data_IF_543014263453
#
_entry.id   IF_543014263453
#
_cell.length_a   1.000
_cell.length_b   1.000
_cell.length_c   1.000
_cell.angle_alpha   90.00
_cell.angle_beta   90.00
_cell.angle_gamma   90.00
#
_symmetry.space_group_name_H-M   'P 1'
#
loop_
_entity.id
_entity.type
_entity.pdbx_description
1 polymer ?
#
# COMPACT_ATOMS: atom_id res chain seq x y z
N UNK A 1 -48.84 5.09 -47.58
CA UNK A 1 -47.41 5.51 -47.68
C UNK A 1 -48.15 6.93 -46.79
N UNK A 2 -47.47 7.27 -45.32
CA UNK A 2 -47.40 6.38 -44.43
C UNK A 2 -47.52 7.24 -43.29
N UNK A 3 -48.41 7.75 -42.33
CA UNK A 3 -49.07 8.46 -41.42
C UNK A 3 -48.47 7.31 -40.23
N UNK A 4 -48.09 6.07 -40.01
CA UNK A 4 -47.59 5.72 -39.10
C UNK A 4 -46.13 5.31 -39.32
N UNK A 5 -45.38 5.64 -40.41
CA UNK A 5 -43.88 5.71 -40.95
C UNK A 5 -43.57 7.21 -40.10
N UNK A 6 -43.73 8.74 -40.36
CA UNK A 6 -44.07 9.30 -39.59
C UNK A 6 -44.02 9.27 -37.79
N UNK A 7 -44.69 8.85 -37.41
CA UNK A 7 -44.84 8.39 -35.92
C UNK A 7 -43.96 7.73 -35.62
N UNK A 8 -43.36 6.17 -36.17
CA UNK A 8 -42.50 6.10 -35.83
C UNK A 8 -40.94 6.49 -36.14
N UNK A 9 -40.84 7.41 -36.96
CA UNK A 9 -39.66 8.27 -36.97
C UNK A 9 -39.55 9.66 -36.13
N UNK A 10 -41.15 9.60 -35.57
CA UNK A 10 -41.22 10.68 -34.74
C UNK A 10 -40.47 10.26 -32.94
N UNK A 11 -41.07 8.99 -32.67
CA UNK A 11 -40.74 8.10 -31.58
C UNK A 11 -39.28 7.95 -32.00
N UNK A 12 -38.76 7.72 -32.48
CA UNK A 12 -37.39 7.00 -32.85
C UNK A 12 -36.49 8.46 -32.86
N UNK A 13 -36.57 9.73 -32.88
CA UNK A 13 -36.61 10.72 -33.22
C UNK A 13 -36.01 11.17 -30.98
N UNK A 14 -37.12 11.05 -30.49
CA UNK A 14 -37.34 11.57 -29.75
C UNK A 14 -36.90 9.87 -28.26
N UNK A 15 -36.46 8.85 -28.61
CA UNK A 15 -35.70 8.06 -27.76
C UNK A 15 -33.92 8.44 -28.27
N UNK A 16 -33.83 8.59 -29.47
CA UNK A 16 -32.22 8.86 -29.69
C UNK A 16 -32.18 10.28 -29.13
N UNK A 17 -32.75 10.99 -28.79
CA UNK A 17 -32.46 12.33 -27.82
C UNK A 17 -32.45 11.95 -26.34
N UNK A 18 -33.62 10.97 -25.89
CA UNK A 18 -33.73 10.89 -24.89
C UNK A 18 -32.42 9.84 -23.48
N UNK A 19 -31.23 9.18 -24.42
CA UNK A 19 -30.53 8.62 -24.31
C UNK A 19 -29.02 8.70 -23.28
N UNK A 20 -29.12 10.39 -22.97
CA UNK A 20 -28.78 10.69 -21.28
C UNK A 20 -28.86 10.79 -20.33
N UNK A 21 -30.44 9.79 -20.20
CA UNK A 21 -31.16 9.48 -18.78
C UNK A 21 -31.07 7.93 -18.34
N UNK A 22 -30.38 7.37 -18.79
CA UNK A 22 -29.67 6.09 -18.22
C UNK A 22 -29.32 5.77 -17.07
N UNK A 23 -29.73 5.49 -15.49
CA UNK A 23 -29.35 6.35 -14.72
C UNK A 23 -27.67 5.72 -14.40
N UNK A 24 -26.34 6.01 -14.43
CA UNK A 24 -25.40 5.74 -14.62
C UNK A 24 -24.32 6.74 -13.74
N UNK A 25 -23.18 6.66 -12.65
CA UNK A 25 -22.00 7.32 -12.40
C UNK A 25 -21.56 7.76 -13.58
N UNK A 26 -21.13 8.79 -13.33
CA UNK A 26 -20.61 9.74 -14.65
C UNK A 26 -19.89 10.73 -13.71
N UNK A 27 -18.11 10.79 -14.58
CA UNK A 27 -17.44 12.17 -14.06
C UNK A 27 -17.94 13.34 -14.56
N UNK A 28 -18.66 14.38 -13.72
CA UNK A 28 -18.79 15.56 -15.00
C UNK A 28 -18.29 16.66 -14.05
N UNK A 29 -16.61 16.95 -14.55
CA UNK A 29 -15.90 17.48 -14.01
C UNK A 29 -16.63 19.52 -14.42
N UNK A 30 -16.89 20.30 -13.91
CA UNK A 30 -16.94 21.81 -14.11
C UNK A 30 -16.25 22.41 -14.97
N UNK A 31 -15.96 22.60 -16.33
CA UNK A 31 -15.34 23.70 -17.19
C UNK A 31 -14.60 24.75 -16.35
N UNK A 32 -16.49 25.32 -16.14
CA UNK A 32 -16.06 27.08 -15.54
C UNK A 32 -16.11 27.37 -14.17
N UNK A 33 -15.78 26.31 -13.31
CA UNK A 33 -15.64 26.20 -11.96
C UNK A 33 -14.51 25.18 -11.49
N UNK A 34 -13.78 26.03 -10.45
CA UNK A 34 -12.98 24.81 -9.75
C UNK A 34 -13.39 24.55 -8.26
N UNK A 35 -14.95 24.62 -7.96
CA UNK A 35 -15.32 24.20 -6.75
C UNK A 35 -16.52 23.46 -7.47
N UNK A 36 -16.90 22.55 -6.58
CA UNK A 36 -18.09 21.22 -6.61
C UNK A 36 -18.50 20.76 -4.91
N UNK A 37 -19.75 20.99 -5.15
CA UNK A 37 -20.41 21.02 -3.61
C UNK A 37 -19.23 21.53 -2.19
N UNK A 38 -19.39 22.90 -2.65
CA UNK A 38 -17.60 23.53 -1.65
C UNK A 38 -16.71 23.15 -1.60
N UNK A 39 -16.52 22.06 -2.07
CA UNK A 39 -15.02 21.58 -2.18
C UNK A 39 -14.08 22.21 -3.60
N UNK A 40 -13.14 22.41 -3.20
CA UNK A 40 -11.92 23.16 -4.63
C UNK A 40 -11.27 22.04 -4.92
N UNK A 41 -11.85 21.70 -6.34
CA UNK A 41 -11.01 20.47 -7.35
C UNK A 41 -10.06 21.30 -8.27
N UNK A 42 -9.02 20.64 -8.32
CA UNK A 42 -7.72 21.04 -9.75
C UNK A 42 -7.68 19.63 -10.28
N UNK A 43 -8.05 19.71 -11.82
CA UNK A 43 -7.94 19.40 -12.91
C UNK A 43 -6.19 18.90 -13.40
N UNK A 44 -6.02 17.85 -13.36
CA UNK A 44 -4.26 17.30 -13.60
C UNK A 44 -4.64 16.08 -14.69
N UNK A 45 -3.48 16.27 -15.47
CA UNK A 45 -3.20 15.45 -17.10
C UNK A 45 -2.00 14.59 -16.50
N UNK A 46 -2.22 13.25 -16.70
CA UNK A 46 -1.71 12.04 -16.28
C UNK A 46 -0.47 11.96 -17.63
N UNK A 47 -1.01 11.86 -18.65
CA UNK A 47 -0.65 11.66 -20.21
C UNK A 47 0.34 13.01 -20.68
N UNK A 48 0.00 13.90 -20.01
CA UNK A 48 0.85 15.18 -20.20
C UNK A 48 2.31 15.30 -19.45
N UNK A 49 2.13 14.33 -18.22
CA UNK A 49 3.32 14.10 -17.13
C UNK A 49 2.92 15.12 -15.69
N UNK A 50 1.75 15.59 -16.15
CA UNK A 50 1.13 16.40 -14.13
C UNK A 50 0.78 15.54 -13.51
N UNK A 51 1.98 15.00 -12.94
CA UNK A 51 1.70 14.11 -11.74
C UNK A 51 1.06 14.78 -10.69
N UNK A 52 0.75 15.94 -10.51
CA UNK A 52 0.77 16.78 -9.49
C UNK A 52 1.46 17.32 -8.65
N UNK A 53 1.45 18.13 -7.64
CA UNK A 53 2.56 17.88 -6.72
C UNK A 53 1.96 16.69 -5.29
N UNK A 54 3.15 16.07 -5.19
CA UNK A 54 3.19 15.24 -3.96
C UNK A 54 2.16 15.58 -2.97
N UNK A 55 0.98 14.77 -2.25
CA UNK A 55 0.43 15.66 -1.26
C UNK A 55 1.48 15.92 -0.33
N UNK A 56 1.56 16.99 -0.37
CA UNK A 56 2.36 17.94 0.99
C UNK A 56 0.98 17.60 2.29
N UNK A 57 1.11 16.44 2.66
CA UNK A 57 0.76 15.73 4.12
C UNK A 57 1.11 16.77 4.90
N UNK A 58 0.21 17.83 5.16
CA UNK A 58 1.02 19.13 6.11
C UNK A 58 1.67 18.86 6.69
N UNK A 59 3.03 19.30 7.01
CA UNK A 59 4.62 18.23 7.52
C UNK A 59 3.86 18.08 8.93
N UNK A 60 3.88 17.18 9.77
CA UNK A 60 3.58 16.45 10.72
C UNK A 60 4.72 17.36 11.79
N UNK A 61 4.39 18.54 12.51
CA UNK A 61 5.62 19.15 12.77
C UNK A 61 6.90 18.51 13.51
N UNK A 62 6.69 17.08 14.18
CA UNK A 62 7.54 16.19 14.56
C UNK A 62 8.17 15.56 13.36
N UNK A 63 7.26 15.50 12.13
CA UNK A 63 8.10 14.30 11.17
C UNK A 63 9.55 15.02 10.78
N UNK A 64 10.55 14.03 10.58
CA UNK A 64 12.12 14.47 10.14
C UNK A 64 12.32 14.00 8.79
N UNK A 65 12.89 14.58 8.12
CA UNK A 65 14.10 14.32 6.76
C UNK A 65 15.10 13.28 7.46
N UNK A 66 14.78 12.25 6.83
CA UNK A 66 16.23 11.61 6.73
C UNK A 66 17.66 11.86 6.62
N UNK A 67 17.37 12.59 5.62
CA UNK A 67 18.71 13.20 4.81
C UNK A 67 18.99 14.10 6.21
N UNK A 68 18.51 14.25 7.07
CA UNK A 68 19.04 15.36 8.68
C UNK A 68 20.35 14.45 9.22
N UNK A 69 19.76 12.95 9.10
CA UNK A 69 20.17 11.99 9.80
C UNK A 69 21.57 11.22 9.60
N UNK A 70 21.70 11.51 8.45
CA UNK A 70 22.61 10.99 7.52
C UNK A 70 24.05 11.69 7.90
N UNK A 71 24.86 10.99 7.76
CA UNK A 71 26.57 11.03 7.67
C UNK A 71 27.02 10.53 6.92
N UNK A 72 28.18 11.28 6.24
CA UNK A 72 29.12 11.68 5.23
C UNK A 72 30.04 10.28 5.45
N UNK A 73 30.38 9.84 6.55
CA UNK A 73 31.64 8.55 7.12
C UNK A 73 30.55 8.66 8.49
N UNK A 74 30.93 7.05 9.06
CA UNK A 74 31.01 6.80 10.31
C UNK A 74 32.31 7.38 11.04
N UNK A 75 32.01 7.85 12.20
CA UNK A 75 32.48 8.65 12.88
C UNK A 75 33.60 7.38 13.54
N UNK A 76 34.89 7.89 14.33
CA UNK A 76 35.73 6.96 15.13
C UNK A 76 35.03 7.44 16.68
N UNK A 77 34.37 6.52 17.05
CA UNK A 77 33.78 6.59 18.35
C UNK A 77 34.55 5.77 19.79
N UNK A 78 34.87 7.29 20.10
CA UNK A 78 35.88 7.16 21.46
C UNK A 78 34.75 6.59 22.66
N UNK A 79 34.73 5.37 23.01
CA UNK A 79 33.85 5.17 24.06
C UNK A 79 33.73 5.69 25.25
N UNK A 80 33.01 6.88 25.91
CA UNK A 80 33.59 7.46 27.62
C UNK A 80 32.22 6.68 28.56
N UNK A 81 33.01 6.05 29.31
CA UNK A 81 32.46 5.95 30.96
C UNK A 81 31.09 6.54 31.19
N UNK A 82 29.94 6.14 31.64
CA UNK A 82 28.86 6.53 31.85
C UNK A 82 28.53 5.70 32.91
N UNK A 83 27.18 6.39 33.95
CA UNK A 83 26.92 5.36 35.44
C UNK A 83 26.40 4.14 34.94
N UNK A 84 26.36 3.40 35.98
CA UNK A 84 25.75 1.69 35.94
C UNK A 84 27.16 0.82 34.35
N UNK A 85 27.83 1.68 34.08
CA UNK A 85 28.38 0.35 33.36
C UNK A 85 29.72 -0.13 34.52
N UNK A 86 30.18 -1.51 33.55
CA UNK A 86 31.07 -1.97 34.42
C UNK A 86 32.86 -2.06 33.74
N UNK A 87 33.44 -1.62 35.10
CA UNK A 87 34.82 -1.47 34.33
C UNK A 87 35.44 -2.45 34.82
N UNK A 88 36.51 -3.09 34.54
CA UNK A 88 37.17 -4.19 34.81
C UNK A 88 38.91 -3.18 34.90
N UNK A 89 39.55 -3.44 35.94
CA UNK A 89 40.83 -2.63 36.37
C UNK A 89 41.48 -4.43 36.48
N UNK A 90 42.63 -4.23 35.53
CA UNK A 90 44.13 -5.53 36.25
C UNK A 90 45.08 -4.79 36.32
N UNK A 91 45.77 -5.69 37.35
CA UNK A 91 47.19 -5.10 37.51
C UNK A 91 48.04 -5.65 37.80
N UNK A 92 49.02 -5.74 36.92
CA UNK A 92 49.81 -7.30 36.56
C UNK A 92 50.47 -7.40 38.10
N UNK A 93 50.95 -8.45 38.22
CA UNK A 93 51.53 -9.18 39.65
C UNK A 93 50.75 -9.00 40.98
N UNK A 94 49.85 -8.50 40.97
CA UNK A 94 48.95 -7.61 41.97
C UNK A 94 47.38 -8.84 41.72
N UNK A 95 47.28 -10.14 41.69
CA UNK A 95 45.93 -10.39 41.72
C UNK A 95 44.56 -10.15 42.87
N UNK A 96 45.46 -9.66 43.68
CA UNK A 96 44.71 -9.40 45.10
C UNK A 96 43.87 -7.68 44.78
N UNK A 97 44.24 -6.99 43.43
CA UNK A 97 43.97 -5.68 43.05
C UNK A 97 42.99 -5.74 41.85
N UNK A 98 43.49 -7.19 41.25
CA UNK A 98 42.57 -7.40 39.97
C UNK A 98 40.97 -7.98 39.97
N UNK A 99 41.16 -8.68 41.34
CA UNK A 99 40.12 -9.76 41.55
C UNK A 99 39.97 -9.36 43.34
N UNK A 100 39.79 -8.21 43.99
CA UNK A 100 39.62 -8.25 45.25
C UNK A 100 38.93 -9.04 46.16
N UNK A 101 37.70 -9.28 45.62
CA UNK A 101 37.04 -10.50 46.58
C UNK A 101 36.86 -11.67 45.79
N UNK A 102 37.93 -12.32 45.48
CA UNK A 102 38.20 -13.51 44.38
C UNK A 102 37.63 -13.72 43.12
N UNK A 103 37.44 -15.06 42.68
CA UNK A 103 37.35 -15.40 41.68
C UNK A 103 35.33 -16.01 41.60
N UNK A 104 34.65 -15.36 42.80
CA UNK A 104 33.11 -15.73 42.61
C UNK A 104 32.65 -13.97 42.00
N UNK A 105 33.00 -13.00 41.66
CA UNK A 105 32.46 -12.01 41.28
C UNK A 105 32.65 -11.57 40.05
N UNK A 106 31.55 -11.19 39.69
CA UNK A 106 31.39 -10.53 38.05
C UNK A 106 32.60 -9.83 37.43
N UNK A 107 32.68 -10.18 36.51
CA UNK A 107 34.32 -9.63 35.90
C UNK A 107 34.34 -8.07 35.81
N UNK A 108 34.50 -7.04 36.98
CA UNK A 108 34.39 -5.73 36.64
C UNK A 108 33.55 -4.96 38.12
N UNK A 109 33.79 -3.69 38.10
CA UNK A 109 33.29 -3.10 39.28
C UNK A 109 32.25 -2.01 38.64
N UNK A 110 31.14 -2.19 39.03
CA UNK A 110 29.84 -1.20 38.52
C UNK A 110 30.03 0.15 38.64
N UNK A 111 30.20 1.63 38.16
CA UNK A 111 30.16 2.55 37.88
C UNK A 111 28.23 3.14 38.58
N UNK A 112 28.81 3.67 39.58
CA UNK A 112 27.59 4.15 40.08
C UNK A 112 26.76 5.35 39.45
N UNK A 113 25.62 5.52 39.92
CA UNK A 113 24.98 6.59 39.51
C UNK A 113 25.10 8.03 39.14
N UNK A 114 26.14 8.50 39.99
CA UNK A 114 26.77 9.40 40.39
C UNK A 114 28.00 9.81 39.39
N UNK A 115 28.25 8.64 38.63
CA UNK A 115 29.56 8.37 37.65
C UNK A 115 30.87 8.28 38.56
N UNK A 116 30.68 7.40 39.25
CA UNK A 116 32.51 7.21 40.14
C UNK A 116 32.60 6.09 40.69
N UNK A 117 33.41 5.53 40.59
CA UNK A 117 34.23 3.84 40.66
C UNK A 117 34.70 3.79 42.40
N UNK A 118 34.49 3.45 42.90
CA UNK A 118 35.76 3.06 44.13
C UNK A 118 36.66 2.00 43.50
N UNK A 119 38.05 2.34 43.65
CA UNK A 119 38.81 0.96 43.63
C UNK A 119 39.94 1.46 44.88
N UNK A 120 40.17 -0.24 45.33
CA UNK A 120 41.19 -0.70 46.42
C UNK A 120 42.69 0.45 46.41
N UNK A 121 42.96 1.37 47.34
CA UNK A 121 44.03 2.35 47.53
C UNK A 121 44.23 3.78 47.09
N UNK A 122 43.26 3.54 45.53
CA UNK A 122 43.35 4.67 44.60
C UNK A 122 42.02 5.33 45.11
N UNK A 123 40.88 4.93 45.72
CA UNK A 123 40.23 5.88 46.51
C UNK A 123 38.37 5.65 45.70
N UNK A 124 37.98 6.35 45.72
CA UNK A 124 36.59 7.12 44.73
C UNK A 124 37.26 8.00 43.89
N UNK A 125 37.26 7.76 42.45
CA UNK A 125 37.49 8.43 41.32
C UNK A 125 36.51 8.30 40.00
N UNK A 126 36.31 9.93 40.15
CA UNK A 126 34.93 10.04 39.20
C UNK A 126 35.45 9.71 37.52
N UNK A 127 34.61 8.88 37.16
CA UNK A 127 35.41 8.29 36.14
C UNK A 127 33.79 8.44 34.80
N UNK A 128 32.34 9.05 35.05
CA UNK A 128 31.76 9.18 34.10
C UNK A 128 32.72 10.23 33.14
N UNK A 129 32.39 10.57 31.50
CA UNK A 129 32.81 11.16 31.07
C UNK A 129 34.79 10.53 30.42
N UNK A 130 35.25 9.60 31.33
CA UNK A 130 36.29 8.96 30.38
C UNK A 130 36.48 8.41 29.99
N UNK A 131 37.47 8.17 29.00
CA UNK A 131 38.02 6.52 28.75
C UNK A 131 38.51 5.79 28.96
N UNK A 132 38.45 4.91 28.44
CA UNK A 132 39.41 3.59 29.78
C UNK A 132 40.75 3.89 29.45
N UNK A 133 41.29 4.64 28.54
CA UNK A 133 42.38 5.32 28.54
C UNK A 133 42.94 5.93 29.86
N UNK A 134 42.14 7.27 29.55
CA UNK A 134 42.28 8.18 30.82
C UNK A 134 42.47 7.59 32.08
N UNK A 135 40.90 6.78 32.33
CA UNK A 135 40.76 5.98 33.66
C UNK A 135 42.16 5.41 33.90
N UNK A 136 42.98 4.43 32.90
CA UNK A 136 43.79 3.79 33.19
C UNK A 136 45.22 4.46 33.93
N UNK A 137 45.41 5.65 33.15
CA UNK A 137 46.14 6.71 33.59
C UNK A 137 46.08 6.99 34.94
N UNK A 138 44.84 7.41 35.16
CA UNK A 138 44.51 8.09 36.64
C UNK A 138 44.30 7.21 37.52
N UNK A 139 43.87 5.68 37.52
CA UNK A 139 44.41 4.70 38.37
C UNK A 139 45.95 4.36 38.69
N UNK A 140 46.85 4.38 37.45
CA UNK A 140 47.96 4.52 37.51
C UNK A 140 48.66 5.04 38.92
N UNK A 141 48.31 6.66 38.05
CA UNK A 141 48.91 7.66 39.09
C UNK A 141 48.38 7.82 40.90
N UNK A 142 47.18 7.14 41.02
CA UNK A 142 47.18 6.95 42.16
C UNK A 142 47.46 5.55 43.32
N UNK A 143 47.57 4.95 42.09
CA UNK A 143 48.61 3.39 42.73
C UNK A 143 50.31 3.85 43.07
N UNK A 144 50.38 4.28 42.19
CA UNK A 144 51.65 4.70 42.40
C UNK A 144 52.16 5.76 43.20
N UNK A 145 51.62 6.70 43.27
CA UNK A 145 51.41 7.58 44.69
C UNK A 145 51.43 7.79 46.11
N UNK A 146 50.47 5.81 46.28
CA UNK A 146 50.31 5.60 47.74
C UNK A 146 50.99 3.75 47.97
N UNK A 147 51.17 3.31 47.18
CA UNK A 147 51.30 2.06 47.53
C UNK A 147 52.26 1.05 46.39
N UNK A 148 52.08 1.26 44.96
CA UNK A 148 53.32 0.75 43.95
C UNK A 148 53.94 1.66 43.77
N UNK A 149 55.14 0.99 43.28
CA UNK A 149 56.36 1.28 42.08
C UNK A 149 56.34 0.57 40.95
N UNK A 150 56.06 1.98 39.94
CA UNK A 150 55.60 1.61 38.37
C UNK A 150 54.51 0.44 38.10
N UNK A 151 53.59 0.52 38.72
CA UNK A 151 52.51 -0.58 38.67
C UNK A 151 52.11 -0.57 36.90
N UNK A 152 51.88 -1.51 36.67
CA UNK A 152 51.18 -1.91 35.16
C UNK A 152 50.03 -2.33 35.13
N UNK A 153 48.43 -0.71 34.59
CA UNK A 153 47.66 -1.40 34.92
C UNK A 153 46.68 -1.46 33.41
N UNK A 154 46.11 -2.22 33.58
CA UNK A 154 44.72 -2.27 32.17
C UNK A 154 43.70 -2.28 32.68
N UNK A 155 42.57 -1.13 31.50
CA UNK A 155 41.66 -0.84 31.86
C UNK A 155 40.49 -1.28 30.68
N UNK A 156 39.44 -1.65 31.34
CA UNK A 156 38.63 -2.42 29.72
C UNK A 156 37.06 -1.93 30.51
N UNK A 157 36.39 -2.00 29.70
CA UNK A 157 34.67 -1.51 30.12
C UNK A 157 34.26 -2.98 29.40
N UNK A 158 33.49 -3.69 30.06
CA UNK A 158 32.93 -5.17 30.33
C UNK A 158 31.42 -5.46 29.85
N UNK A 159 30.72 -4.22 30.31
CA UNK A 159 29.60 -3.85 30.81
C UNK A 159 29.29 -2.69 30.37
N UNK A 160 28.29 -2.02 29.17
CA UNK A 160 28.03 -1.33 28.78
C UNK A 160 26.85 -1.01 28.92
N UNK A 161 26.41 -0.10 30.12
CA UNK A 161 24.91 -0.03 30.53
C UNK A 161 24.69 1.53 30.65
N UNK A 162 25.37 2.25 30.23
CA UNK A 162 25.62 3.54 30.13
C UNK A 162 24.29 4.37 29.32
N UNK A 163 25.06 3.76 28.05
CA UNK A 163 24.32 4.34 27.12
C UNK A 163 23.32 3.23 26.33
N UNK A 164 22.11 3.46 25.61
CA UNK A 164 21.25 2.11 25.18
C UNK A 164 19.91 3.20 24.55
N UNK A 165 19.27 2.45 23.46
CA UNK A 165 18.72 2.60 22.69
C UNK A 165 17.24 1.31 22.58
N UNK A 166 15.81 2.06 22.68
CA UNK A 166 15.04 1.17 22.90
C UNK A 166 14.23 0.75 21.41
N UNK A 167 13.97 -0.57 20.94
CA UNK A 167 13.53 -1.44 20.34
C UNK A 167 12.59 -1.67 20.63
N UNK A 168 11.29 -1.74 19.63
CA UNK A 168 10.04 -2.10 19.70
C UNK A 168 9.14 -2.84 18.71
N UNK A 169 8.35 -3.34 18.81
CA UNK A 169 7.52 -3.40 17.31
C UNK A 169 7.53 -5.02 16.99
N UNK A 170 7.78 -5.27 16.01
CA UNK A 170 7.73 -6.35 15.05
C UNK A 170 8.98 -6.33 14.79
N UNK A 171 9.66 -6.92 15.56
CA UNK A 171 11.13 -7.45 15.69
C UNK A 171 11.47 -8.53 16.72
N UNK A 172 12.69 -9.75 16.30
CA UNK A 172 12.48 -10.60 17.17
C UNK A 172 12.76 -10.91 18.91
N UNK A 173 13.80 -9.89 18.90
CA UNK A 173 13.93 -9.66 20.61
C UNK A 173 13.42 -8.10 20.49
N UNK A 174 12.80 -7.44 21.39
CA UNK A 174 12.23 -6.31 21.17
C UNK A 174 13.25 -5.83 22.61
N UNK A 175 13.56 -4.86 23.28
CA UNK A 175 14.67 -4.23 24.05
C UNK A 175 15.16 -3.13 24.06
N UNK A 176 16.20 -3.44 24.76
CA UNK A 176 17.12 -2.39 24.96
C UNK A 176 18.35 -2.96 24.25
N UNK A 177 19.06 -2.17 23.30
CA UNK A 177 20.22 -2.16 22.50
C UNK A 177 21.38 -1.19 23.12
N UNK A 178 22.48 -1.57 24.03
CA UNK A 178 23.64 -1.57 24.74
C UNK A 178 24.42 -1.12 23.26
N UNK A 179 24.86 0.32 23.53
CA UNK A 179 26.44 0.80 23.00
C UNK A 179 27.12 0.48 23.39
N UNK A 180 28.48 0.04 22.54
CA UNK A 180 29.73 -0.27 22.75
C UNK A 180 30.55 0.69 22.01
N UNK A 181 32.07 0.02 21.76
CA UNK A 181 32.78 1.32 21.01
C UNK A 181 32.47 1.48 19.86
N UNK A 182 32.01 0.30 19.03
CA UNK A 182 31.40 0.42 17.72
C UNK A 182 30.18 1.52 17.55
N UNK A 183 30.39 2.23 16.21
CA UNK A 183 28.99 3.11 15.46
C UNK A 183 28.23 2.16 15.62
N UNK A 184 27.00 2.57 15.94
CA UNK A 184 25.44 1.65 15.93
C UNK A 184 24.93 2.47 14.88
N UNK A 185 24.24 1.57 13.82
CA UNK A 185 23.53 2.14 12.64
C UNK A 185 22.34 1.54 12.83
N UNK A 186 21.34 1.61 11.88
CA UNK A 186 19.74 1.13 11.58
C UNK A 186 19.83 -0.18 11.24
N UNK A 187 20.96 -0.68 10.06
CA UNK A 187 21.24 -1.61 10.15
C UNK A 187 21.80 -2.60 11.46
N UNK A 188 22.56 -2.19 12.02
CA UNK A 188 23.30 -2.96 13.55
C UNK A 188 22.06 -3.21 14.41
N UNK A 189 21.11 -1.89 14.19
CA UNK A 189 20.37 -2.17 15.60
C UNK A 189 19.31 -3.60 15.34
N UNK A 190 19.20 -3.23 14.28
CA UNK A 190 17.65 -4.14 13.78
C UNK A 190 18.70 -6.13 13.58
N UNK A 191 19.87 -5.88 13.42
CA UNK A 191 20.68 -7.18 13.05
C UNK A 191 20.86 -8.07 14.39
N UNK A 192 21.26 -6.63 15.77
CA UNK A 192 21.61 -6.94 16.99
C UNK A 192 19.93 -7.87 17.51
N UNK A 193 19.05 -6.69 17.58
CA UNK A 193 17.68 -7.53 17.86
C UNK A 193 17.19 -8.83 17.43
N UNK A 194 18.06 -9.35 16.46
CA UNK A 194 17.79 -10.75 15.24
C UNK A 194 16.97 -10.53 14.45
N UNK A 195 17.08 -9.04 13.39
CA UNK A 195 16.46 -8.98 12.44
C UNK A 195 14.59 -8.41 12.76
N UNK A 196 14.04 -8.71 11.62
CA UNK A 196 12.45 -8.30 11.12
C UNK A 196 11.61 -9.69 11.93
N UNK A 197 10.59 -9.00 12.86
CA UNK A 197 9.55 -10.41 12.70
C UNK A 197 9.10 -10.83 11.58
N UNK A 198 8.57 -12.24 11.28
CA UNK A 198 7.53 -12.39 10.38
C UNK A 198 6.66 -11.29 9.76
N UNK A 199 5.81 -10.77 10.71
CA UNK A 199 4.43 -10.13 10.41
C UNK A 199 5.02 -8.33 10.65
N UNK A 200 6.71 -8.27 10.57
CA UNK A 200 6.78 -7.12 10.51
C UNK A 200 6.37 -6.28 9.36
N UNK A 201 6.45 -5.47 9.32
CA UNK A 201 6.69 -3.76 7.73
C UNK A 201 7.71 -3.53 7.62
N UNK A 202 8.75 -3.69 7.48
CA UNK A 202 10.11 -2.77 6.92
C UNK A 202 9.97 -1.62 6.39
N UNK A 203 8.87 -1.34 5.18
CA UNK A 203 8.81 0.34 4.82
C UNK A 203 8.19 1.16 5.98
N UNK A 204 7.94 0.99 7.05
CA UNK A 204 7.46 2.24 7.80
C UNK A 204 8.14 2.01 9.15
N UNK A 205 9.37 1.29 9.35
CA UNK A 205 10.16 1.76 10.23
C UNK A 205 9.96 3.26 11.16
N UNK A 206 9.98 3.25 12.44
CA UNK A 206 10.07 4.64 12.90
C UNK A 206 11.27 4.71 13.87
N UNK A 207 11.95 5.46 13.69
CA UNK A 207 12.95 6.29 14.53
C UNK A 207 12.36 7.61 15.18
N UNK A 208 12.62 7.54 16.44
CA UNK A 208 11.76 8.65 17.54
C UNK A 208 13.19 9.28 18.27
N UNK A 209 13.74 10.24 17.68
CA UNK A 209 15.07 11.19 18.37
C UNK A 209 14.37 12.51 18.75
N UNK A 210 14.58 12.77 20.30
CA UNK A 210 13.33 13.73 21.06
C UNK A 210 12.19 13.75 20.22
N UNK A 211 11.85 14.96 20.33
CA UNK A 211 10.20 14.72 19.43
C UNK A 211 10.40 15.07 17.98
N UNK A 212 11.39 14.31 17.17
CA UNK A 212 11.02 14.20 15.91
C UNK A 212 10.66 12.56 15.82
N UNK A 213 10.03 11.93 14.48
CA UNK A 213 10.10 10.88 14.51
C UNK A 213 10.25 10.73 12.69
N UNK A 214 11.13 9.87 12.41
CA UNK A 214 11.63 9.95 11.26
C UNK A 214 11.17 8.24 11.09
N UNK A 215 10.21 8.45 9.59
CA UNK A 215 9.67 7.42 8.65
C UNK A 215 11.40 6.91 7.90
N UNK A 216 11.53 5.49 8.05
CA UNK A 216 12.57 4.94 7.34
C UNK A 216 11.75 3.72 6.33
N UNK A 217 11.86 3.53 5.55
CA UNK A 217 11.56 2.32 3.92
C UNK A 217 12.60 1.47 4.09
N UNK A 218 12.72 0.75 4.80
CA UNK A 218 13.86 -0.35 4.73
C UNK A 218 14.18 -0.92 2.79
N UNK A 219 12.40 -1.71 2.40
CA UNK A 219 12.34 -1.99 1.50
C UNK A 219 12.99 -1.11 0.12
N UNK A 220 12.77 0.54 0.24
CA UNK A 220 12.91 0.93 -0.69
C UNK A 220 14.50 1.25 -0.52
N UNK A 221 14.76 1.92 0.55
CA UNK A 221 16.23 2.45 0.74
C UNK A 221 16.75 0.78 -0.04
N UNK A 222 17.02 -0.65 0.19
CA UNK A 222 17.81 -1.12 -0.51
C UNK A 222 17.69 -1.50 -1.90
N UNK A 223 16.30 -0.88 -2.27
CA UNK A 223 16.01 -1.10 -3.79
C UNK A 223 16.85 0.36 -4.17
N UNK A 224 16.71 1.52 -4.13
CA UNK A 224 17.11 2.62 -4.34
C UNK A 224 18.78 2.82 -3.74
N UNK A 225 19.62 2.24 -3.47
CA UNK A 225 20.33 2.51 -2.72
C UNK A 225 20.73 3.63 -2.05
N UNK A 226 19.76 3.96 -1.06
CA UNK A 226 20.19 4.94 -0.06
C UNK A 226 20.54 4.64 1.06
N UNK A 227 21.41 4.74 2.00
CA UNK A 227 22.48 4.39 2.36
C UNK A 227 22.04 4.70 3.94
N UNK A 228 21.44 4.23 4.09
CA UNK A 228 20.53 3.98 5.70
C UNK A 228 21.57 3.37 6.74
N UNK A 229 22.96 2.80 6.24
CA UNK A 229 24.02 2.22 6.75
C UNK A 229 24.63 3.13 7.45
N UNK A 230 24.42 4.77 6.86
CA UNK A 230 24.33 5.81 7.19
C UNK A 230 24.27 6.80 8.65
N UNK A 231 22.97 6.43 8.93
CA UNK A 231 22.34 6.94 9.99
C UNK A 231 22.42 6.42 11.54
N UNK A 232 23.35 6.95 12.08
CA UNK A 232 23.84 6.54 13.15
C UNK A 232 22.74 6.55 14.36
N UNK A 233 22.35 5.37 15.01
CA UNK A 233 21.69 5.28 16.25
C UNK A 233 22.09 6.39 17.43
N UNK A 234 21.75 6.86 18.16
CA UNK A 234 21.95 7.87 19.33
C UNK A 234 21.18 6.93 20.53
N UNK A 235 22.12 7.58 21.81
CA UNK A 235 21.10 6.97 23.04
C UNK A 235 20.30 8.21 23.33
N UNK A 236 19.02 7.37 23.68
CA UNK A 236 17.97 7.61 24.37
C UNK A 236 17.10 7.67 22.80
N UNK A 237 17.84 7.16 21.35
CA UNK A 237 16.41 7.20 20.25
C UNK A 237 16.12 5.61 20.67
N UNK A 238 14.79 5.82 19.73
CA UNK A 238 13.92 4.99 19.92
C UNK A 238 13.34 4.23 18.17
N UNK A 239 13.22 2.83 18.44
CA UNK A 239 13.19 2.06 17.31
C UNK A 239 11.50 1.49 17.32
N UNK A 240 10.53 1.90 16.61
CA UNK A 240 9.77 1.10 16.37
C UNK A 240 9.42 0.81 14.67
N UNK A 241 8.63 -0.76 14.71
CA UNK A 241 8.36 -1.54 13.71
C UNK A 241 7.33 -2.10 13.65
N UNK A 242 6.23 -1.35 12.60
CA UNK A 242 4.87 -1.68 13.11
C UNK A 242 4.36 -3.06 12.48
N UNK A 243 3.60 -3.77 13.09
CA UNK A 243 3.01 -5.19 12.64
C UNK A 243 2.39 -4.89 10.84
N UNK A 244 2.41 -5.54 9.79
CA UNK A 244 1.64 -5.63 8.45
C UNK A 244 0.30 -5.21 8.63
N UNK A 245 -0.10 -5.73 9.42
CA UNK A 245 -2.17 -6.11 9.69
C UNK A 245 -1.97 -4.20 9.81
N UNK A 246 -1.58 -3.65 10.78
CA UNK A 246 -1.38 -1.96 11.50
C UNK A 246 -1.83 -1.54 10.19
N UNK A 247 -0.80 -1.45 9.00
CA UNK A 247 -0.60 -0.57 8.05
C UNK A 247 -1.56 -1.01 6.57
N UNK A 248 -1.20 -2.30 6.47
CA UNK A 248 -2.24 -3.02 5.71
C UNK A 248 -3.76 -2.14 5.87
N UNK A 249 -4.71 -2.06 6.82
CA UNK A 249 -5.61 -1.58 7.02
C UNK A 249 -6.33 -0.40 6.42
N UNK A 250 -5.24 0.35 6.21
CA UNK A 250 -5.76 1.95 5.95
C UNK A 250 -4.66 1.97 4.10
N UNK A 251 -3.86 1.08 3.83
CA UNK A 251 -3.28 1.16 2.71
C UNK A 251 -3.99 0.46 1.67
N UNK A 252 -4.80 1.28 0.86
CA UNK A 252 -5.62 0.34 -0.16
C UNK A 252 -6.57 1.76 -0.86
N UNK A 253 -6.68 1.18 -2.18
CA UNK A 253 -6.75 2.35 -3.11
C UNK A 253 -8.24 1.21 -3.50
N UNK A 254 -9.46 2.06 -4.10
CA UNK A 254 -11.17 1.72 -4.34
C UNK A 254 -10.85 1.77 -6.08
N UNK A 255 -11.05 0.71 -6.44
CA UNK A 255 -11.33 0.61 -8.21
C UNK A 255 -12.39 0.55 -8.40
N UNK A 256 -13.21 1.67 -8.99
CA UNK A 256 -14.70 1.98 -9.57
C UNK A 256 -14.93 1.95 -11.07
N UNK A 257 -16.03 2.05 -11.60
CA UNK A 257 -16.34 2.32 -12.40
C UNK A 257 -16.48 1.19 -13.72
N UNK A 258 -16.26 1.16 -15.07
CA UNK A 258 -16.29 0.18 -16.08
C UNK A 258 -15.03 -0.58 -16.22
N UNK A 259 -14.58 -1.09 -15.15
CA UNK A 259 -13.38 -2.27 -14.76
C UNK A 259 -14.16 -3.61 -15.00
N UNK A 260 -13.30 -4.66 -14.97
CA UNK A 260 -13.69 -6.12 -15.31
C UNK A 260 -13.97 -6.35 -13.54
N UNK A 261 -13.39 -5.91 -13.21
CA UNK A 261 -13.57 -6.28 -11.17
C UNK A 261 -13.75 -4.87 -10.53
N UNK A 262 -14.55 -4.12 -9.93
CA UNK A 262 -14.93 -3.35 -8.98
C UNK A 262 -14.40 -3.60 -7.74
N UNK A 263 -13.77 -3.11 -6.97
CA UNK A 263 -13.05 -3.56 -5.14
C UNK A 263 -11.96 -2.61 -4.88
N UNK A 264 -11.52 -3.19 -3.57
CA UNK A 264 -10.54 -2.74 -3.33
C UNK A 264 -9.53 -3.33 -3.44
N UNK A 265 -8.42 -2.53 -4.41
CA UNK A 265 -6.75 -3.05 -4.20
C UNK A 265 -5.94 -2.41 -3.38
N UNK A 266 -5.60 -3.75 -2.71
CA UNK A 266 -4.30 -4.04 -1.12
C UNK A 266 -3.38 -3.27 -1.54
N UNK A 267 -2.68 -2.46 -1.29
CA UNK A 267 -1.33 -1.97 -1.75
C UNK A 267 -0.63 -2.86 -0.34
N UNK A 268 0.77 -3.31 -0.65
CA UNK A 268 2.14 -3.80 -0.01
C UNK A 268 2.57 -2.62 0.45
N UNK A 269 3.13 -1.64 -0.94
CA UNK A 269 3.59 -0.60 -0.04
C UNK A 269 3.43 0.72 -1.49
N UNK A 270 3.99 0.53 -2.30
CA UNK A 270 3.52 1.46 -3.79
C UNK A 270 2.30 0.98 -4.62
N UNK A 271 1.68 1.16 -4.82
CA UNK A 271 0.82 0.57 -6.23
C UNK A 271 0.95 1.74 -7.67
N UNK A 272 1.23 1.69 -8.52
CA UNK A 272 0.93 2.42 -9.90
C UNK A 272 -0.48 2.74 -10.29
N UNK A 273 -1.01 3.27 -11.19
CA UNK A 273 -1.85 3.13 -11.31
C UNK A 273 -2.19 2.21 -12.15
N UNK A 274 -1.43 2.02 -13.19
CA UNK A 274 -1.12 0.81 -14.39
C UNK A 274 -1.55 -1.14 -13.20
N UNK A 275 -0.49 -0.48 -12.03
CA UNK A 275 -0.89 -1.82 -11.59
C UNK A 275 -2.25 -2.16 -10.54
N UNK A 276 -2.97 -0.82 -10.71
CA UNK A 276 -4.46 -1.02 -9.55
C UNK A 276 -5.35 -1.14 -10.74
N UNK A 277 -5.36 -0.88 -11.84
CA UNK A 277 -6.17 -1.15 -12.87
C UNK A 277 -5.63 -2.82 -13.43
N UNK A 278 -5.05 -3.20 -13.51
CA UNK A 278 -4.29 -4.74 -13.74
C UNK A 278 -5.26 -5.48 -12.62
N UNK A 279 -5.30 -5.28 -11.52
CA UNK A 279 -5.12 -5.85 -10.43
C UNK A 279 -7.09 -5.84 -10.59
N UNK A 280 -7.72 -4.60 -11.24
CA UNK A 280 -9.07 -5.12 -11.15
C UNK A 280 -9.64 -5.36 -12.46
N UNK A 281 -8.65 -6.69 -13.10
CA UNK A 281 -8.67 -7.34 -14.76
C UNK A 281 -8.69 -6.29 -15.63
N UNK A 282 -8.13 -4.97 -15.98
CA UNK A 282 -7.77 -3.65 -16.98
C UNK A 282 -9.60 -3.05 -16.56
N UNK A 283 -9.43 -2.01 -17.63
CA UNK A 283 -10.60 -1.24 -18.15
C UNK A 283 -11.14 -2.29 -18.81
N UNK A 284 -13.11 -2.30 -19.02
CA UNK A 284 -13.62 -2.82 -19.84
C UNK A 284 -13.28 -2.51 -21.19
N UNK A 285 -13.26 -3.09 -22.01
CA UNK A 285 -12.73 -2.38 -23.71
C UNK A 285 -14.40 -2.51 -24.00
N UNK A 286 -15.05 -3.33 -23.52
CA UNK A 286 -16.52 -2.86 -24.98
C UNK A 286 -17.28 -1.71 -24.09
N UNK A 287 -17.02 -1.51 -22.27
CA UNK A 287 -17.84 -0.42 -21.56
C UNK A 287 -17.48 0.72 -21.59
N UNK A 288 -15.93 0.90 -21.19
CA UNK A 288 -15.19 1.88 -20.69
C UNK A 288 -14.96 2.94 -21.93
N UNK A 289 -14.79 3.94 -21.09
CA UNK A 289 -14.10 5.14 -22.02
C UNK A 289 -12.81 5.38 -21.72
N UNK A 290 -11.95 4.73 -22.66
CA UNK A 290 -10.14 5.02 -22.31
C UNK A 290 -10.19 6.37 -22.46
N UNK A 291 -10.15 7.45 -22.78
CA UNK A 291 -10.12 9.11 -22.32
C UNK A 291 -10.53 9.56 -20.64
N UNK A 292 -10.98 8.68 -20.63
CA UNK A 292 -11.89 9.33 -18.70
C UNK A 292 -11.29 7.55 -17.89
N UNK A 293 -10.18 7.95 -17.38
CA UNK A 293 -9.98 7.53 -16.31
C UNK A 293 -8.68 8.14 -15.40
N UNK A 294 -10.02 8.27 -13.99
CA UNK A 294 -9.49 9.21 -12.96
C UNK A 294 -8.88 8.79 -11.74
N UNK A 295 -8.28 9.92 -11.25
CA UNK A 295 -7.44 8.89 -9.84
C UNK A 295 -8.38 10.46 -9.19
N UNK A 296 -9.06 9.95 -8.10
CA UNK A 296 -9.96 11.13 -7.47
C UNK A 296 -8.85 11.15 -6.03
N UNK A 297 -8.32 11.99 -5.56
CA UNK A 297 -7.35 12.60 -4.40
C UNK A 297 -7.78 13.46 -3.10
N UNK A 298 -7.87 13.05 -2.03
CA UNK A 298 -8.21 13.87 -1.13
C UNK A 298 -7.11 14.46 -0.46
N UNK A 299 -7.19 16.01 -0.29
CA UNK A 299 -5.85 16.65 -0.34
C UNK A 299 -5.87 17.13 1.08
N UNK A 300 -7.41 17.58 1.25
CA UNK A 300 -7.78 18.14 2.72
C UNK A 300 -9.21 18.08 2.91
N UNK A 301 -10.15 18.35 4.02
CA UNK A 301 -11.08 18.36 4.03
C UNK A 301 -11.99 19.33 2.90
N UNK A 302 -11.45 20.10 2.35
CA UNK A 302 -11.90 21.18 0.96
C UNK A 302 -11.29 21.22 0.38
N UNK A 303 -10.33 20.14 -0.49
CA UNK A 303 -9.75 19.92 -1.27
C UNK A 303 -9.60 19.07 -2.26
N UNK A 304 -9.58 18.56 -2.81
CA UNK A 304 -9.56 17.27 -4.07
C UNK A 304 -8.59 17.72 -4.85
N UNK A 305 -7.61 16.75 -5.48
CA UNK A 305 -7.01 16.89 -6.93
C UNK A 305 -7.21 15.47 -7.64
N UNK A 306 -8.07 15.81 -9.37
CA UNK A 306 -8.53 14.97 -9.37
C UNK A 306 -7.41 14.73 -11.24
N UNK A 307 -7.04 13.34 -11.55
CA UNK A 307 -5.65 12.94 -12.25
C UNK A 307 -6.68 12.53 -13.36
N UNK A 308 -6.36 12.97 -14.58
CA UNK A 308 -7.29 12.03 -16.04
C UNK A 308 -6.44 11.49 -16.41
N UNK A 309 -6.22 10.32 -16.85
CA UNK A 309 -5.36 9.88 -18.23
C UNK A 309 -6.47 9.35 -19.05
N UNK A 310 -5.96 10.35 -20.51
CA UNK A 310 -6.94 10.04 -21.47
C UNK A 310 -5.68 8.14 -22.07
N UNK A 311 -6.40 7.19 -22.17
CA UNK A 311 -5.11 6.13 -22.57
C UNK A 311 -6.22 6.06 -23.65
N UNK A 312 -6.46 6.55 -24.74
CA UNK A 312 -6.97 6.54 -26.10
C UNK A 312 -5.65 5.68 -27.00
N UNK A 313 -4.74 5.88 -26.83
CA UNK A 313 -2.96 5.85 -26.97
C UNK A 313 -2.45 4.76 -26.20
N UNK A 314 -2.45 3.45 -26.20
CA UNK A 314 -1.37 2.58 -25.04
C UNK A 314 -0.10 2.82 -24.25
N UNK A 315 0.57 3.86 -25.28
CA UNK A 315 1.67 4.51 -24.89
C UNK A 315 1.46 5.56 -23.57
N UNK A 316 -0.27 5.91 -23.02
CA UNK A 316 -0.37 6.76 -22.23
C UNK A 316 -0.21 5.91 -20.63
N UNK A 317 -0.91 4.63 -21.22
CA UNK A 317 -0.30 3.57 -19.71
C UNK A 317 1.57 3.24 -19.31
N UNK A 318 1.92 3.97 -19.67
CA UNK A 318 3.33 3.80 -19.41
C UNK A 318 3.55 5.40 -18.40
N UNK A 319 2.63 6.00 -18.74
CA UNK A 319 2.54 7.08 -17.46
C UNK A 319 1.56 6.77 -16.37
N UNK A 320 0.73 5.71 -16.58
CA UNK A 320 0.38 5.22 -15.55
C UNK A 320 0.77 4.11 -14.81
N UNK A 321 1.66 3.75 -15.07
CA UNK A 321 3.23 3.22 -14.45
C UNK A 321 3.93 3.67 -13.61
N UNK A 322 3.74 5.26 -13.43
CA UNK A 322 4.86 5.70 -13.14
C UNK A 322 3.92 6.59 -12.45
N UNK A 323 2.76 6.92 -12.80
CA UNK A 323 2.07 7.36 -11.42
C UNK A 323 1.50 6.76 -10.68
N UNK A 324 2.03 7.23 -8.89
CA UNK A 324 2.26 6.31 -7.48
C UNK A 324 0.76 6.80 -7.07
N UNK A 325 -0.07 5.60 -6.94
CA UNK A 325 -1.09 5.86 -5.94
C UNK A 325 -1.25 6.37 -4.64
N UNK A 326 -1.74 7.05 -3.88
CA UNK A 326 -1.94 7.10 -2.63
C UNK A 326 -3.06 6.16 -2.03
N UNK A 327 -2.78 5.88 -0.52
CA UNK A 327 -3.60 5.40 0.28
C UNK A 327 -5.03 5.81 0.13
N UNK A 328 -6.00 5.39 -0.01
CA UNK A 328 -7.29 5.55 -0.26
C UNK A 328 -7.42 7.09 -1.43
N UNK A 329 -6.55 6.99 -2.40
CA UNK A 329 -7.04 7.22 -3.76
C UNK A 329 -8.11 6.16 -4.41
N UNK A 330 -9.44 6.85 -5.09
CA UNK A 330 -10.27 6.49 -5.72
C UNK A 330 -9.71 6.67 -8.01
N UNK A 331 -9.55 5.32 -7.98
CA UNK A 331 -9.26 5.54 -9.34
C UNK A 331 -10.74 4.98 -9.92
N UNK A 332 -11.52 5.20 -10.46
CA UNK A 332 -12.61 6.12 -11.46
C UNK A 332 -12.50 5.66 -12.56
N UNK A 333 -13.16 4.78 -13.31
CA UNK A 333 -13.05 4.47 -14.91
C UNK A 333 -14.69 4.52 -15.88
N UNK A 334 -14.59 6.01 -16.06
CA UNK A 334 -16.03 6.13 -17.08
C UNK A 334 -16.46 5.58 -17.59
N UNK A 335 -17.65 5.69 -18.18
CA UNK A 335 -18.48 4.74 -19.12
C UNK A 335 -18.51 5.41 -20.70
N UNK A 336 -18.36 4.30 -21.63
CA UNK A 336 -18.16 5.18 -23.23
C UNK A 336 -19.82 5.45 -23.13
N UNK A 337 -19.69 6.54 -24.18
CA UNK A 337 -21.20 6.78 -24.52
C UNK A 337 -22.46 5.49 -25.33
N UNK A 338 -21.19 4.74 -25.72
CA UNK A 338 -21.75 3.43 -26.59
C UNK A 338 -22.23 2.76 -25.70
N UNK A 339 -21.51 2.17 -24.70
CA UNK A 339 -22.08 1.31 -23.57
C UNK A 339 -23.49 2.00 -22.71
N UNK A 340 -23.53 3.09 -22.40
CA UNK A 340 -24.57 3.89 -21.84
C UNK A 340 -25.94 4.06 -23.26
N UNK A 341 -26.03 3.34 -24.40
CA UNK A 341 -26.51 3.27 -24.93
C UNK A 341 -27.37 1.64 -25.01
N UNK A 342 -26.20 0.89 -25.45
CA UNK A 342 -26.29 -0.45 -25.32
C UNK A 342 -27.39 -1.11 -23.79
N UNK A 343 -27.13 -0.45 -22.81
CA UNK A 343 -27.39 -0.44 -21.56
C UNK A 343 -29.20 -0.27 -21.66
N UNK A 344 -29.32 0.87 -22.21
CA UNK A 344 -30.44 1.63 -22.68
C UNK A 344 -31.44 0.59 -23.32
N UNK A 345 -30.95 -0.17 -24.24
CA UNK A 345 -31.17 -1.00 -25.32
C UNK A 345 -31.98 -2.14 -24.24
N UNK A 346 -30.88 -2.80 -23.48
CA UNK A 346 -31.59 -3.97 -23.19
C UNK A 346 -32.27 -3.28 -22.16
N UNK A 347 -32.81 -2.08 -21.23
CA UNK A 347 -33.66 -1.66 -20.39
C UNK A 347 -35.36 -1.73 -21.33
N UNK A 348 -35.41 -1.55 -22.29
CA UNK A 348 -36.53 -1.37 -22.88
C UNK A 348 -37.10 -2.83 -23.99
N UNK A 349 -35.69 -3.26 -24.26
CA UNK A 349 -36.23 -4.46 -24.74
C UNK A 349 -37.54 -5.38 -24.40
N UNK A 350 -37.47 -5.52 -23.00
CA UNK A 350 -38.43 -5.91 -22.64
C UNK A 350 -40.03 -5.91 -22.63
N UNK A 351 -39.45 -4.23 -22.48
CA UNK A 351 -41.34 -3.38 -23.28
C UNK A 351 -41.59 -3.90 -24.61
N UNK A 352 -40.31 -3.67 -25.37
CA UNK A 352 -40.57 -4.13 -26.73
C UNK A 352 -41.21 -5.26 -27.10
N UNK A 353 -40.46 -6.43 -26.62
CA UNK A 353 -41.22 -7.89 -26.62
C UNK A 353 -43.16 -7.77 -26.04
N UNK A 354 -43.20 -7.12 -24.83
CA UNK A 354 -44.58 -6.98 -24.43
C UNK A 354 -45.01 -6.55 -25.10
N UNK A 355 -45.06 -5.61 -25.96
CA UNK A 355 -46.01 -4.35 -26.66
C UNK A 355 -46.20 -5.68 -28.01
N UNK A 356 -45.38 -6.20 -28.58
CA UNK A 356 -45.26 -7.46 -29.19
C UNK A 356 -46.15 -8.18 -29.25
N UNK A 357 -45.70 -8.92 -28.13
CA UNK A 357 -46.58 -10.32 -27.50
C UNK A 357 -48.06 -9.62 -27.39
N UNK A 358 -48.69 -8.52 -27.04
CA UNK A 358 -49.71 -7.55 -26.61
C UNK A 358 -50.39 -7.45 -28.14
N UNK A 359 -49.54 -7.29 -29.45
CA UNK A 359 -50.16 -6.94 -30.58
C UNK A 359 -50.87 -8.35 -31.59
N UNK A 360 -49.72 -9.36 -30.74
CA UNK A 360 -50.23 -10.87 -31.53
C UNK A 360 -51.49 -10.97 -30.84
N UNK A 361 -51.74 -10.70 -29.44
CA UNK A 361 -52.67 -11.27 -28.91
C UNK A 361 -53.89 -10.41 -29.51
N UNK A 362 -53.97 -9.16 -29.46
CA UNK A 362 -54.69 -7.92 -30.11
C UNK A 362 -55.46 -8.62 -31.79
N UNK A 363 -54.71 -9.10 -32.28
CA UNK A 363 -54.44 -9.72 -34.16
C UNK A 363 -55.33 -10.86 -33.72
N UNK A 364 -55.00 -11.65 -32.48
CA UNK A 364 -55.68 -13.32 -32.57
C UNK A 364 -56.95 -12.85 -31.98
N UNK A 365 -57.40 -11.50 -30.76
CA UNK A 365 -58.36 -11.68 -30.32
C UNK A 365 -59.55 -11.13 -31.74
N UNK A 366 -58.98 -9.85 -32.46
CA UNK A 366 -59.47 -9.84 -33.72
C UNK A 366 -60.07 -10.53 -34.70
N UNK A 367 -59.27 -11.43 -34.94
CA UNK A 367 -59.54 -12.63 -35.62
C UNK A 367 -60.19 -13.60 -35.29
N UNK A 368 -60.48 -13.92 -33.86
CA UNK A 368 -61.43 -14.97 -33.14
C UNK A 368 -62.60 -14.07 -33.02
N UNK A 369 -63.18 -12.74 -32.98
CA UNK A 369 -63.93 -11.62 -33.34
C UNK A 369 -65.06 -11.95 -34.23
N UNK A 370 -63.73 -11.30 -35.59
CA UNK A 370 -64.27 -11.21 -36.73
C UNK A 370 -64.42 -12.70 -37.51
N UNK A 371 -64.00 -14.19 -36.86
CA UNK A 371 -64.56 -15.08 -37.62
C UNK A 371 -65.36 -16.16 -37.02
N UNK A 372 -65.47 -15.46 -35.80
CA UNK A 372 -66.52 -16.30 -34.79
C UNK A 372 -65.75 -17.31 -33.88
N UNK A 373 -65.96 -17.58 -32.80
CA UNK A 373 -65.29 -19.13 -32.41
C UNK A 373 -65.91 -20.13 -32.57
N UNK A 374 -64.63 -20.92 -33.40
CA UNK A 374 -65.31 -22.04 -33.93
C UNK A 374 -64.46 -23.17 -33.21
N UNK A 375 -65.08 -23.80 -32.56
CA UNK A 375 -64.63 -25.09 -32.17
C UNK A 375 -63.70 -26.27 -32.98
N UNK A 376 -62.59 -27.06 -32.35
CA UNK A 376 -62.24 -28.08 -33.35
C UNK A 376 -62.19 -28.57 -34.65
N UNK A 377 -63.45 -28.88 -33.90
CA UNK A 377 -64.66 -29.84 -34.88
C UNK A 377 -64.98 -29.16 -36.19
N UNK A 378 -64.78 -27.60 -36.18
CA UNK A 378 -65.71 -27.01 -37.29
C UNK A 378 -64.22 -26.46 -38.34
N UNK A 379 -63.05 -26.26 -38.13
CA UNK A 379 -61.70 -26.29 -38.63
C UNK A 379 -61.25 -27.33 -39.70
N UNK A 380 -62.03 -28.85 -39.66
CA UNK A 380 -61.42 -29.99 -40.08
C UNK A 380 -62.24 -29.61 -41.48
N UNK A 381 -63.73 -29.05 -41.29
CA UNK A 381 -64.75 -29.28 -42.31
C UNK A 381 -64.24 -28.31 -43.39
N UNK A 382 -63.40 -27.36 -43.41
CA UNK A 382 -63.24 -26.54 -44.61
C UNK A 382 -61.84 -26.81 -44.98
N UNK A 383 -60.78 -27.97 -44.79
CA UNK A 383 -59.75 -28.17 -45.32
C UNK A 383 -60.09 -29.44 -46.15
N UNK A 384 -61.23 -29.80 -47.05
CA UNK A 384 -61.74 -31.15 -47.64
C UNK A 384 -62.01 -30.48 -49.09
N UNK A 385 -61.10 -29.56 -50.04
CA UNK A 385 -61.43 -29.49 -51.24
C UNK A 385 -59.38 -28.87 -51.56
N UNK A 386 -58.73 -29.73 -51.64
CA UNK A 386 -57.64 -29.79 -52.80
C UNK A 386 -56.86 -30.77 -52.49
N UNK A 387 -56.51 -31.97 -52.86
CA UNK A 387 -55.52 -32.62 -53.11
C UNK A 387 -55.86 -32.89 -54.88
N UNK A 388 -54.36 -33.03 -55.22
CA UNK A 388 -53.67 -33.44 -56.75
C UNK A 388 -52.14 -33.16 -55.73
N UNK A 389 -52.26 -34.19 -56.09
CA UNK A 389 -51.12 -35.55 -56.28
C UNK A 389 -49.46 -35.02 -56.47
N UNK A 390 -48.27 -35.27 -56.19
CA UNK A 390 -47.02 -36.09 -56.52
C UNK A 390 -46.40 -36.57 -55.33
N UNK A 391 -46.70 -37.66 -55.54
CA UNK A 391 -45.63 -39.32 -54.83
C UNK A 391 -44.38 -39.26 -55.27
N UNK A 392 -43.35 -39.26 -54.70
CA UNK A 392 -43.01 -40.06 -54.12
C UNK A 392 -41.41 -39.72 -53.64
N UNK A 393 -40.51 -40.10 -52.43
CA UNK A 393 -39.86 -41.25 -52.11
C UNK A 393 -39.75 -41.45 -50.73
N UNK A 394 -39.57 -42.69 -50.12
CA UNK A 394 -39.88 -42.75 -48.79
C UNK A 394 -38.05 -44.11 -48.83
N UNK A 395 -37.74 -43.84 -47.22
CA UNK A 395 -36.84 -44.47 -46.67
C UNK A 395 -35.89 -44.10 -46.06
N UNK A 396 -34.93 -43.75 -45.51
CA UNK A 396 -35.20 -44.92 -43.99
C UNK A 396 -34.64 -44.19 -42.97
N UNK A 397 -35.16 -44.71 -42.07
CA UNK A 397 -35.00 -44.63 -40.38
C UNK A 397 -33.60 -44.59 -40.13
N UNK A 398 -33.81 -43.85 -38.77
CA UNK A 398 -33.46 -43.89 -37.15
C UNK A 398 -32.38 -45.24 -36.63
N UNK A 399 -31.03 -45.23 -36.78
CA UNK A 399 -30.91 -45.78 -34.83
C UNK A 399 -29.19 -45.71 -34.95
N UNK A 400 -29.00 -45.89 -33.71
CA UNK A 400 -27.85 -45.72 -32.95
C UNK A 400 -27.00 -44.35 -32.54
N UNK A 401 -27.37 -44.17 -31.47
CA UNK A 401 -26.48 -44.29 -29.80
C UNK A 401 -25.40 -44.91 -29.80
N UNK A 402 -24.79 -44.24 -29.30
CA UNK A 402 -23.55 -44.80 -28.39
C UNK A 402 -21.78 -44.67 -28.81
N UNK A 403 -21.09 -43.86 -28.03
CA UNK A 403 -19.46 -44.11 -27.79
C UNK A 403 -18.25 -43.56 -28.35
N UNK A 404 -18.19 -42.61 -27.41
CA UNK A 404 -16.44 -42.68 -26.86
C UNK A 404 -15.60 -42.01 -28.11
N UNK A 405 -14.60 -41.16 -27.33
CA UNK A 405 -13.30 -40.65 -26.76
C UNK A 405 -12.60 -40.24 -27.33
N UNK A 406 -11.84 -38.86 -27.04
CA UNK A 406 -10.24 -38.91 -26.76
C UNK A 406 -9.49 -38.19 -28.15
N UNK A 407 -8.74 -37.13 -28.02
CA UNK A 407 -7.38 -36.89 -28.31
C UNK A 407 -7.42 -35.72 -29.14
N UNK A 408 -6.52 -34.50 -29.18
CA UNK A 408 -5.36 -34.02 -28.26
C UNK A 408 -5.16 -32.47 -27.29
#
# INVERSE_FOLDING_TARGET
>A
MNKIGIALCGVAGAILSGCFAAPQMRMDIPTDSTTYNGITFKLHSIEKGDMGEPVEVAPNPSEGNLTDLMVDSLPDLEYRIGPLDMVQVVVWEHPELTSPMGQYQPAGQKVTTDGKLFYPYAGELQVAGLTAQELRKEITKRLSDKILNDPQVDVRVTGYHSRKAFVSGAVNRPGYVHFDENPMTIPDVIAYVGGFDEKADPSFVQLRRGDKVYNIDYVRAFKENIPIDRILVKPGDQLFVPLKEEMERDRKVYVLGEVNRTGIVRMDNYISLAEALAAAGGVNAMNAAPSDIYVIRNTSKEKIDIYQLDAKNAMALAMADRFELNPRDIVYVDASGIATWNRLLSLITPTMSAIYLGTNIVQNVQEINNTGWKTPSQKRASSTSSTTSTSTNTANSAANNATNATGN
#
